data_IF_378519894661
#
_entry.id   IF_378519894661
#
_cell.length_a   1.000
_cell.length_b   1.000
_cell.length_c   1.000
_cell.angle_alpha   90.00
_cell.angle_beta   90.00
_cell.angle_gamma   90.00
#
_symmetry.space_group_name_H-M   'P 1'
#
loop_
_entity.id
_entity.type
_entity.pdbx_description
1 polymer ?
#
# COMPACT_ATOMS: atom_id res chain seq x y z
N UNK A 1 4.43 -10.32 -5.95
CA UNK A 1 3.59 -9.39 -6.54
C UNK A 1 2.19 -10.20 -7.12
N UNK A 2 0.83 -8.87 -6.67
CA UNK A 2 -0.18 -9.16 -6.75
C UNK A 2 -0.71 -8.20 -7.62
N UNK A 3 -1.69 -8.77 -9.29
CA UNK A 3 -1.47 -7.55 -10.04
C UNK A 3 -3.07 -8.92 -10.59
N UNK A 4 -4.20 -7.80 -11.64
CA UNK A 4 -5.20 -8.46 -12.43
C UNK A 4 -4.36 -9.27 -13.39
N UNK A 5 -4.58 -10.50 -13.82
CA UNK A 5 -4.25 -11.32 -14.69
C UNK A 5 -5.30 -10.75 -16.08
N UNK A 6 -4.33 -10.48 -17.18
CA UNK A 6 -4.80 -10.24 -18.46
C UNK A 6 -5.46 -11.47 -18.88
N UNK A 7 -6.17 -11.48 -19.14
CA UNK A 7 -7.01 -12.79 -20.39
C UNK A 7 -6.42 -12.58 -21.61
N UNK A 8 -5.39 -14.11 -21.99
CA UNK A 8 -4.59 -14.21 -23.61
C UNK A 8 -4.96 -14.96 -24.15
N UNK A 9 -5.75 -14.87 -25.34
CA UNK A 9 -6.05 -15.70 -26.46
C UNK A 9 -5.13 -15.54 -27.69
N UNK A 10 -4.32 -16.83 -28.12
CA UNK A 10 -3.63 -16.74 -29.72
C UNK A 10 -2.66 -15.31 -29.40
N UNK A 11 -1.80 -15.77 -28.00
CA UNK A 11 -0.59 -14.28 -27.99
C UNK A 11 -1.24 -12.78 -28.13
N UNK A 12 -2.27 -12.49 -27.99
CA UNK A 12 -2.89 -11.34 -27.89
C UNK A 12 -3.93 -11.15 -26.46
N UNK A 13 -3.89 -10.09 -26.16
CA UNK A 13 -4.95 -9.49 -24.88
C UNK A 13 -6.47 -9.30 -25.52
N UNK A 14 -7.20 -10.20 -24.94
CA UNK A 14 -8.59 -9.73 -25.09
C UNK A 14 -9.22 -8.72 -24.76
N UNK A 15 -8.43 -7.65 -24.19
CA UNK A 15 -9.58 -6.61 -23.69
C UNK A 15 -10.03 -7.00 -22.09
N UNK A 16 -9.89 -8.01 -21.85
CA UNK A 16 -10.59 -9.13 -20.38
C UNK A 16 -9.47 -9.21 -19.45
N UNK A 17 -9.57 -9.16 -17.91
CA UNK A 17 -9.13 -9.45 -17.21
C UNK A 17 -9.85 -10.14 -15.96
N UNK A 18 -8.60 -10.97 -15.07
CA UNK A 18 -9.19 -11.59 -13.82
C UNK A 18 -8.53 -10.82 -12.49
N UNK A 19 -9.37 -9.72 -12.06
CA UNK A 19 -9.18 -9.36 -10.81
C UNK A 19 -8.61 -9.95 -9.53
N UNK A 20 -7.38 -9.65 -9.04
CA UNK A 20 -6.93 -9.98 -8.00
C UNK A 20 -7.39 -11.32 -6.76
N UNK A 21 -8.72 -10.39 -6.29
CA UNK A 21 -9.79 -10.52 -5.30
C UNK A 21 -10.79 -10.97 -5.87
N UNK A 22 -11.55 -10.32 -7.08
CA UNK A 22 -12.62 -10.48 -7.40
C UNK A 22 -13.63 -9.69 -6.37
N UNK A 23 -13.60 -8.66 -5.41
CA UNK A 23 -13.73 -7.37 -4.99
C UNK A 23 -13.40 -6.10 -4.95
N UNK A 24 -14.36 -5.01 -4.49
CA UNK A 24 -14.22 -3.94 -4.71
C UNK A 24 -13.10 -3.87 -3.56
N UNK A 25 -12.06 -2.53 -3.33
CA UNK A 25 -11.06 -2.91 -2.48
C UNK A 25 -10.19 -4.10 -2.49
N UNK A 26 -9.68 -4.70 -3.60
CA UNK A 26 -8.97 -5.63 -3.71
C UNK A 26 -7.55 -5.55 -2.88
N UNK A 27 -6.89 -4.47 -2.76
CA UNK A 27 -5.37 -4.24 -2.30
C UNK A 27 -6.15 -3.66 -1.14
N UNK A 28 -6.79 -3.63 -0.29
CA UNK A 28 -7.06 -3.90 1.00
C UNK A 28 -7.54 -4.92 1.84
N UNK A 29 -8.52 -5.51 0.47
CA UNK A 29 -8.73 -6.95 1.10
C UNK A 29 -7.31 -7.46 1.01
N UNK A 30 -6.33 -7.66 0.01
CA UNK A 30 -5.09 -8.50 0.37
C UNK A 30 -4.41 -7.93 1.11
N UNK A 31 -4.18 -6.87 1.74
CA UNK A 31 -3.41 -6.49 3.01
C UNK A 31 -3.73 -6.93 4.17
N UNK A 32 -5.40 -7.16 4.25
CA UNK A 32 -5.92 -8.23 5.35
C UNK A 32 -5.73 -9.66 5.43
N UNK A 33 -5.69 -10.10 4.35
CA UNK A 33 -5.12 -11.46 4.20
C UNK A 33 -4.05 -11.92 4.45
N UNK A 34 -2.59 -10.87 3.51
CA UNK A 34 -1.24 -11.31 3.66
C UNK A 34 -0.77 -10.61 5.42
N UNK A 35 -1.43 -10.08 6.43
CA UNK A 35 -1.34 -9.39 7.52
C UNK A 35 -1.67 -10.73 8.38
N UNK A 36 -3.00 -11.02 8.40
CA UNK A 36 -3.23 -12.30 8.61
C UNK A 36 -2.54 -13.32 8.67
N UNK A 37 -2.19 -13.90 7.78
CA UNK A 37 -1.00 -15.06 7.03
C UNK A 37 0.40 -14.66 7.68
N UNK A 38 0.78 -13.97 7.85
CA UNK A 38 1.94 -13.27 8.46
C UNK A 38 1.78 -13.30 10.07
N UNK A 39 0.43 -13.69 11.10
CA UNK A 39 0.56 -13.01 12.37
C UNK A 39 0.88 -11.32 12.50
N UNK A 40 0.57 -10.92 11.56
CA UNK A 40 0.66 -8.68 11.78
C UNK A 40 -0.13 -8.43 12.04
N UNK A 41 -0.05 -7.42 12.93
CA UNK A 41 -1.70 -6.18 12.71
C UNK A 41 -0.72 -5.42 11.98
N UNK A 42 -1.94 -5.22 10.79
CA UNK A 42 -1.95 -4.00 9.91
C UNK A 42 -1.91 -2.66 10.60
N UNK A 43 -1.98 -1.95 11.62
CA UNK A 43 -2.72 -1.13 12.11
C UNK A 43 -1.20 -0.82 12.89
N UNK A 44 -0.14 -1.55 13.10
CA UNK A 44 1.50 -1.57 14.30
C UNK A 44 2.35 -2.30 12.91
N UNK A 45 2.44 -2.97 12.04
CA UNK A 45 3.37 -3.47 11.34
C UNK A 45 3.54 -3.50 9.90
N UNK A 46 2.23 -3.17 9.50
CA UNK A 46 2.37 -2.71 8.01
C UNK A 46 2.39 -0.92 7.07
N UNK A 47 2.96 -1.24 6.21
CA UNK A 47 3.96 0.25 6.01
C UNK A 47 3.17 0.44 4.53
N UNK A 48 1.94 0.80 3.81
CA UNK A 48 1.69 1.20 2.70
C UNK A 48 1.42 2.31 1.88
N UNK A 49 2.05 2.19 0.71
CA UNK A 49 2.54 3.27 0.12
C UNK A 49 1.30 3.01 -1.96
N UNK A 50 1.21 4.52 -1.68
CA UNK A 50 0.35 4.29 -3.10
C UNK A 50 0.12 6.00 -3.27
N UNK A 51 -0.76 6.29 -4.56
CA UNK A 51 -0.64 7.47 -5.40
C UNK A 51 -2.33 8.10 -5.90
N UNK A 52 -2.69 6.68 -5.98
CA UNK A 52 -4.87 6.89 -6.43
C UNK A 52 -5.63 6.01 -5.88
N UNK A 53 -6.97 6.36 -6.19
CA UNK A 53 -8.34 6.41 -5.35
C UNK A 53 -8.67 5.02 -5.12
N UNK A 54 -7.92 4.33 -5.65
CA UNK A 54 -7.45 2.48 -5.34
C UNK A 54 -6.77 2.23 -4.28
N UNK A 55 -6.45 2.80 -4.04
CA UNK A 55 -5.30 2.47 -2.86
C UNK A 55 -5.73 2.99 -1.05
N UNK A 56 -6.77 4.09 -1.39
CA UNK A 56 -6.82 4.91 -0.43
C UNK A 56 -7.64 3.89 1.11
N UNK A 57 -8.71 2.88 0.79
CA UNK A 57 -8.77 1.70 1.49
C UNK A 57 -7.54 1.04 2.17
N UNK A 58 -6.53 0.74 1.15
CA UNK A 58 -5.06 -0.16 2.03
C UNK A 58 -4.25 1.08 3.02
N UNK A 59 -4.37 2.49 2.26
CA UNK A 59 -3.68 3.48 3.36
C UNK A 59 -4.19 3.93 4.48
N UNK A 60 -4.87 3.91 4.17
CA UNK A 60 -6.64 4.07 5.83
C UNK A 60 -6.09 3.05 6.63
N UNK A 61 -5.74 2.08 6.23
CA UNK A 61 -5.73 0.46 7.33
C UNK A 61 -4.74 -0.22 7.34
N UNK A 62 -3.51 0.72 7.15
CA UNK A 62 -2.17 0.09 7.96
C UNK A 62 -1.56 1.54 8.69
N UNK A 63 -0.67 0.67 9.49
CA UNK A 63 -0.31 1.46 10.61
C UNK A 63 0.46 2.71 9.99
N UNK A 64 0.88 2.79 9.24
CA UNK A 64 1.42 3.52 8.51
C UNK A 64 1.09 4.10 6.38
N UNK A 65 0.12 4.50 6.66
CA UNK A 65 -0.21 5.00 4.85
C UNK A 65 0.26 6.54 4.58
N UNK A 66 1.06 6.46 2.95
CA UNK A 66 1.82 7.26 2.50
C UNK A 66 1.36 7.03 1.00
N UNK A 67 0.90 8.81 0.44
CA UNK A 67 0.86 8.86 -0.61
C UNK A 67 1.87 9.91 -1.36
N UNK A 68 2.73 8.78 -2.41
CA UNK A 68 3.63 8.92 -3.21
C UNK A 68 3.33 9.96 -4.66
N UNK A 69 3.73 10.92 -4.71
CA UNK A 69 3.53 11.72 -5.69
C UNK A 69 1.43 11.53 -5.58
N UNK A 70 0.69 11.91 -4.66
CA UNK A 70 -0.70 11.10 -4.41
C UNK A 70 -1.60 12.53 -5.75
N UNK A 71 -2.24 11.72 -5.94
CA UNK A 71 -3.37 12.59 -7.17
C UNK A 71 -3.99 13.18 -5.62
N UNK A 72 -4.94 14.67 -6.03
CA UNK A 72 -5.20 15.45 -5.00
C UNK A 72 -6.42 14.78 -3.68
N UNK A 73 -7.29 13.34 -4.24
CA UNK A 73 -8.04 12.53 -3.30
C UNK A 73 -6.95 11.77 -2.71
N UNK A 74 -5.87 11.51 -2.84
CA UNK A 74 -5.20 10.79 -1.76
C UNK A 74 -4.55 11.90 -1.18
N UNK A 75 -3.94 12.81 -1.56
CA UNK A 75 -3.33 14.06 -0.71
C UNK A 75 -4.19 14.62 0.40
N UNK A 76 -5.94 14.76 0.41
CA UNK A 76 -6.67 14.97 0.96
C UNK A 76 -7.22 14.09 2.51
N UNK A 77 -6.98 12.58 1.52
CA UNK A 77 -7.32 11.30 2.57
C UNK A 77 -6.42 10.86 3.50
N UNK A 78 -4.94 11.24 3.01
CA UNK A 78 -3.60 10.78 4.09
C UNK A 78 -2.85 12.12 4.21
N UNK A 79 -2.12 11.64 5.69
CA UNK A 79 -1.48 13.03 6.33
C UNK A 79 -0.06 12.61 5.95
N UNK A 80 0.54 11.51 5.30
CA UNK A 80 1.91 11.66 4.91
C UNK A 80 1.79 11.41 3.36
N UNK A 81 2.90 12.31 2.83
CA UNK A 81 2.93 12.51 1.58
C UNK A 81 4.17 12.91 0.91
N UNK A 82 4.68 11.90 -0.05
CA UNK A 82 5.98 12.53 -0.25
C UNK A 82 5.75 12.79 -2.13
N UNK A 83 6.28 14.22 -2.63
CA UNK A 83 5.89 14.93 -3.29
C UNK A 83 6.72 15.51 -4.03
N UNK A 84 8.74 15.29 -3.14
CA UNK A 84 9.73 16.10 -3.74
C UNK A 84 10.60 15.02 -3.89
N UNK A 85 10.72 14.42 -3.75
CA UNK A 85 12.32 13.04 -3.36
C UNK A 85 11.27 11.51 -4.17
N UNK A 86 12.49 10.86 -4.39
CA UNK A 86 12.53 9.43 -4.51
C UNK A 86 11.75 8.64 -3.66
N UNK A 87 11.66 7.13 -3.91
CA UNK A 87 11.19 6.33 -3.04
C UNK A 87 12.54 5.96 -1.85
N UNK A 88 13.95 6.85 -2.02
CA UNK A 88 14.88 6.60 -1.04
C UNK A 88 14.70 7.16 0.38
N UNK A 89 13.89 8.11 0.21
CA UNK A 89 12.79 8.88 1.37
C UNK A 89 12.34 7.25 2.66
N UNK A 90 12.08 6.32 2.30
CA UNK A 90 11.86 5.54 2.32
C UNK A 90 12.78 5.21 3.72
N UNK A 91 13.97 5.35 3.61
CA UNK A 91 14.93 5.01 4.58
C UNK A 91 15.22 5.33 5.21
N UNK A 92 14.79 6.71 5.27
CA UNK A 92 15.04 7.39 6.44
C UNK A 92 13.93 7.50 7.30
N UNK A 93 12.64 7.20 6.85
CA UNK A 93 11.16 6.98 7.61
C UNK A 93 11.64 5.57 8.30
N UNK A 94 11.61 4.24 7.63
CA UNK A 94 12.38 3.37 8.54
C UNK A 94 13.42 3.76 9.66
N UNK A 95 14.41 3.91 9.21
CA UNK A 95 15.32 5.19 10.14
C UNK A 95 14.46 5.10 11.43
N UNK A 96 13.89 6.40 11.00
CA UNK A 96 13.07 7.11 12.52
C UNK A 96 11.97 6.26 13.21
N UNK A 97 11.82 5.79 12.38
CA UNK A 97 10.50 4.49 13.38
C UNK A 97 11.30 3.38 14.23
N UNK A 98 12.44 3.29 13.52
CA UNK A 98 13.47 2.80 14.32
C UNK A 98 14.29 3.34 15.72
N UNK A 99 14.45 4.50 15.45
CA UNK A 99 14.97 5.05 16.32
C UNK A 99 13.63 5.32 17.42
N UNK A 100 12.48 5.80 17.12
CA UNK A 100 11.16 5.47 18.02
C UNK A 100 11.18 4.60 18.76
N UNK A 101 10.86 3.34 18.33
CA UNK A 101 11.12 2.13 18.68
C UNK A 101 12.31 1.64 19.96
N UNK A 102 13.41 2.37 19.54
CA UNK A 102 14.60 2.16 20.77
C UNK A 102 14.38 2.70 21.80
N UNK A 103 13.92 4.35 21.61
CA UNK A 103 13.93 5.19 22.88
C UNK A 103 12.08 4.46 23.44
N UNK A 104 11.73 4.08 23.09
CA UNK A 104 10.46 3.15 24.09
C UNK A 104 11.11 2.20 24.79
N UNK A 105 12.35 1.73 24.90
CA UNK A 105 12.82 0.61 25.42
C UNK A 105 13.68 1.04 26.37
N UNK A 106 14.34 2.55 26.25
CA UNK A 106 15.29 2.85 27.14
C UNK A 106 14.54 4.14 28.54
#
# INVERSE_FOLDING_TARGET
>A
MISNRFVIKNNKFTGEYIPITGKQNSKLVYLNEICKQKKLNKYKDAICVGDGANDLGMLQNSGLGIGYYPHSIVKKAVDNNIQFTDLKQFYFIWVLLKKNFLNNFF
#
